data_IF_077523711691
#
_entry.id   IF_077523711691
#
_cell.length_a   1.000
_cell.length_b   1.000
_cell.length_c   1.000
_cell.angle_alpha   90.00
_cell.angle_beta   90.00
_cell.angle_gamma   90.00
#
_symmetry.space_group_name_H-M   'P 1'
#
loop_
_entity.id
_entity.type
_entity.pdbx_description
1 polymer ?
#
# COMPACT_ATOMS: atom_id res chain seq x y z
N UNK A 1 -2.28 13.82 -5.20
CA UNK A 1 -3.19 13.08 -4.42
C UNK A 1 -2.29 12.26 -3.94
N UNK A 2 -2.89 11.26 -3.32
CA UNK A 2 -2.09 10.29 -2.28
C UNK A 2 -2.84 8.89 -2.40
N UNK A 3 -2.36 7.77 -2.84
CA UNK A 3 -2.57 6.68 -2.58
C UNK A 3 -2.20 5.98 -1.13
N UNK A 4 -3.24 5.93 -0.69
CA UNK A 4 -2.75 5.46 0.77
C UNK A 4 -2.93 3.58 0.71
N UNK A 5 -2.32 3.19 1.32
CA UNK A 5 -2.53 1.55 1.52
C UNK A 5 -2.76 0.87 2.62
N UNK A 6 -3.25 0.01 3.22
CA UNK A 6 -3.28 -0.85 4.47
C UNK A 6 -2.93 -1.76 4.42
N UNK A 7 -2.03 -2.06 4.32
CA UNK A 7 -1.14 -3.94 4.27
C UNK A 7 -1.53 -5.23 4.88
N UNK A 8 -1.98 -6.00 4.03
CA UNK A 8 -2.50 -7.37 4.75
C UNK A 8 -1.22 -8.45 3.72
N UNK A 9 -1.28 -9.78 4.76
CA UNK A 9 -1.03 -10.48 3.96
C UNK A 9 -0.78 -11.05 3.45
N UNK A 10 -2.13 -11.14 2.54
CA UNK A 10 -2.56 -11.79 1.56
C UNK A 10 -3.72 -10.38 0.22
N UNK A 11 -4.00 -9.87 1.40
CA UNK A 11 -4.82 -8.72 0.54
C UNK A 11 -4.70 -7.60 1.14
N UNK A 12 -4.60 -6.08 0.72
CA UNK A 12 -4.82 -4.99 1.20
C UNK A 12 -5.72 -4.35 0.64
N UNK A 13 -5.65 -2.94 1.77
CA UNK A 13 -7.01 -2.34 1.45
C UNK A 13 -6.32 -0.92 0.78
N UNK A 14 -6.89 -0.48 0.52
CA UNK A 14 -6.32 1.45 -0.22
C UNK A 14 -7.36 1.98 -0.64
N UNK A 15 -6.80 3.25 -0.27
CA UNK A 15 -7.57 4.58 -1.01
C UNK A 15 -6.76 5.97 -1.25
N UNK A 16 -7.77 6.56 -1.64
CA UNK A 16 -7.09 8.29 -2.30
C UNK A 16 -7.27 8.81 -1.34
N UNK A 17 -6.05 9.52 -1.41
CA UNK A 17 -6.48 11.17 -0.86
C UNK A 17 -6.20 12.38 -1.19
N UNK A 18 -6.86 13.32 -1.12
CA UNK A 18 -6.93 14.37 -2.26
C UNK A 18 -5.35 15.59 -1.73
N UNK A 19 -5.60 16.72 -2.66
CA UNK A 19 -4.49 17.58 -2.01
C UNK A 19 -4.34 18.26 -0.89
N UNK A 20 -6.01 18.39 -0.22
CA UNK A 20 -6.18 18.85 0.86
C UNK A 20 -5.85 18.06 2.32
N UNK A 21 -5.64 16.60 1.81
CA UNK A 21 -5.86 15.64 3.11
C UNK A 21 -7.20 14.52 3.36
N UNK A 22 -8.12 15.15 2.25
CA UNK A 22 -9.25 14.55 2.44
C UNK A 22 -9.92 13.37 1.52
N UNK A 23 -10.38 12.33 2.45
CA UNK A 23 -10.63 10.86 1.26
C UNK A 23 -11.35 11.07 0.27
N UNK A 24 -11.20 10.52 -0.90
CA UNK A 24 -11.86 10.72 -2.22
C UNK A 24 -13.24 9.58 -2.16
N UNK A 25 -13.49 9.07 -2.92
CA UNK A 25 -14.69 8.03 -2.83
C UNK A 25 -14.08 6.90 -4.01
N UNK A 26 -12.68 6.63 -3.79
CA UNK A 26 -12.44 5.86 -4.83
C UNK A 26 -11.46 5.10 -3.45
N UNK A 27 -12.14 3.70 -3.86
CA UNK A 27 -11.36 2.79 -2.31
C UNK A 27 -11.41 1.58 -2.45
N UNK A 28 -10.86 0.40 -2.03
CA UNK A 28 -11.52 -0.78 -2.33
C UNK A 28 -10.43 -1.91 -1.67
N UNK A 29 -10.51 -3.01 -1.55
CA UNK A 29 -9.48 -4.03 -1.05
C UNK A 29 -9.27 -5.22 -2.35
N UNK A 30 -8.09 -5.13 -2.76
CA UNK A 30 -7.58 -6.05 -3.24
C UNK A 30 -6.61 -6.82 -2.47
N UNK A 31 -5.92 -8.28 -3.70
CA UNK A 31 -5.06 -9.43 -3.52
C UNK A 31 -3.60 -8.49 -3.63
N UNK A 32 -2.55 -8.33 -2.70
CA UNK A 32 -1.43 -8.23 -2.74
C UNK A 32 -0.63 -7.84 -4.50
N UNK A 33 -0.93 -9.09 -5.14
CA UNK A 33 0.07 -9.54 -6.56
C UNK A 33 -1.26 -8.11 -7.29
N UNK A 34 -2.61 -8.18 -7.33
CA UNK A 34 -2.99 -6.98 -7.98
C UNK A 34 -2.57 -6.02 -7.55
N UNK A 35 -2.60 -5.32 -6.43
CA UNK A 35 -2.61 -4.24 -6.33
C UNK A 35 -0.61 -4.06 -6.60
N UNK A 36 -0.01 -4.78 -6.29
CA UNK A 36 1.54 -4.64 -7.26
C UNK A 36 1.44 -4.38 -8.43
N UNK A 37 0.82 -4.94 -9.17
CA UNK A 37 0.81 -5.26 -10.63
C UNK A 37 0.48 -3.18 -10.74
N UNK A 38 -0.71 -2.92 -10.41
CA UNK A 38 -1.51 -1.46 -10.29
C UNK A 38 -0.66 -0.62 -10.19
N UNK A 39 0.09 -0.78 -8.59
CA UNK A 39 1.32 -0.02 -8.54
C UNK A 39 2.44 0.52 -9.74
N UNK A 40 2.84 -0.79 -10.18
CA UNK A 40 4.01 -0.92 -11.57
C UNK A 40 3.47 0.46 -12.61
N UNK A 41 2.16 -0.06 -12.79
CA UNK A 41 1.60 1.06 -14.47
C UNK A 41 2.33 2.14 -14.31
N UNK A 42 1.86 2.96 -15.17
CA UNK A 42 2.79 4.26 -15.72
C UNK A 42 1.44 5.46 -15.69
N UNK A 43 1.83 6.05 -14.43
CA UNK A 43 0.82 7.02 -14.11
C UNK A 43 1.08 8.50 -14.42
N UNK A 44 0.39 8.85 -15.68
CA UNK A 44 0.72 10.12 -16.28
C UNK A 44 0.17 11.06 -15.43
N UNK A 45 -1.23 10.88 -14.78
CA UNK A 45 -2.29 11.58 -14.15
C UNK A 45 -2.79 10.81 -12.50
N UNK A 46 -1.79 9.91 -12.28
CA UNK A 46 -1.97 9.29 -10.76
C UNK A 46 -1.44 9.89 -9.49
N UNK A 47 -1.70 9.37 -8.55
CA UNK A 47 -1.21 9.61 -7.24
C UNK A 47 0.34 10.19 -7.19
N UNK A 48 0.82 11.27 -6.78
CA UNK A 48 2.78 11.56 -6.67
C UNK A 48 3.21 11.45 -5.19
N UNK A 49 2.44 10.63 -4.38
CA UNK A 49 2.78 9.97 -3.00
C UNK A 49 2.18 8.92 -3.02
N UNK A 50 2.76 8.17 -2.39
CA UNK A 50 2.31 6.68 -1.63
C UNK A 50 2.59 6.49 0.13
N UNK A 51 1.39 6.30 0.66
CA UNK A 51 1.25 6.05 1.92
C UNK A 51 0.81 4.74 2.23
N UNK A 52 2.34 4.02 2.97
CA UNK A 52 2.03 2.41 3.06
C UNK A 52 2.11 2.38 4.77
N UNK A 53 1.29 1.61 5.60
CA UNK A 53 0.96 1.93 6.81
C UNK A 53 2.19 1.10 7.28
N UNK A 54 2.95 1.32 8.22
CA UNK A 54 4.00 0.44 8.65
C UNK A 54 3.48 -0.30 10.40
N UNK A 55 4.45 -1.55 10.30
CA UNK A 55 3.98 -2.39 11.40
C UNK A 55 5.06 -2.30 12.60
N UNK A 56 4.62 -2.02 13.34
CA UNK A 56 5.73 -2.44 14.66
C UNK A 56 5.20 -3.44 15.56
N UNK A 57 6.29 -3.97 16.25
CA UNK A 57 5.80 -5.08 17.35
C UNK A 57 5.57 -4.91 18.47
N UNK A 58 6.22 -3.57 19.22
CA UNK A 58 5.84 -3.44 20.32
C UNK A 58 6.62 -4.58 21.44
N UNK A 59 7.63 -4.96 21.17
CA UNK A 59 7.79 -5.93 22.40
C UNK A 59 6.92 -8.03 22.27
N UNK A 60 6.23 -7.41 21.35
CA UNK A 60 5.44 -9.02 21.02
C UNK A 60 5.77 -9.62 19.67
N UNK A 61 5.68 -11.19 20.24
CA UNK A 61 6.39 -11.64 19.43
C UNK A 61 5.28 -11.38 17.96
N UNK A 62 6.11 -11.90 16.74
CA UNK A 62 5.83 -11.67 15.34
C UNK A 62 5.11 -12.98 14.40
N UNK A 63 4.05 -12.91 14.27
CA UNK A 63 3.63 -14.33 13.63
C UNK A 63 4.39 -14.34 12.12
N UNK A 64 3.81 -15.75 11.57
CA UNK A 64 4.33 -15.81 10.09
C UNK A 64 3.32 -14.41 9.44
N UNK A 65 2.45 -14.02 9.62
CA UNK A 65 1.35 -13.08 8.82
C UNK A 65 1.96 -12.34 8.57
N UNK A 66 2.54 -11.71 9.87
CA UNK A 66 3.52 -10.05 10.43
C UNK A 66 4.52 -9.71 9.28
N UNK A 67 5.16 -11.19 9.00
CA UNK A 67 6.32 -11.46 8.55
C UNK A 67 6.00 -11.04 6.82
N UNK A 68 5.04 -12.16 6.87
CA UNK A 68 4.40 -12.10 4.93
C UNK A 68 4.09 -10.05 4.77
N UNK A 69 3.36 -10.17 5.83
CA UNK A 69 2.77 -8.66 5.60
C UNK A 69 3.95 -7.50 5.14
N UNK A 70 4.74 -7.22 6.32
CA UNK A 70 6.35 -6.76 5.99
C UNK A 70 6.81 -6.92 4.92
N UNK A 71 6.84 -8.17 4.39
CA UNK A 71 7.38 -8.32 2.62
C UNK A 71 6.99 -7.60 1.96
N UNK A 72 5.52 -7.62 1.34
CA UNK A 72 4.56 -6.95 0.74
C UNK A 72 4.57 -5.52 0.97
N UNK A 73 5.13 -4.76 1.57
CA UNK A 73 4.82 -3.32 2.42
C UNK A 73 6.33 -3.14 1.37
N UNK A 74 7.66 -3.94 1.49
CA UNK A 74 8.78 -3.85 1.03
C UNK A 74 8.49 -3.60 -0.61
N UNK A 75 7.99 -4.33 -1.43
CA UNK A 75 6.78 -5.05 -2.58
C UNK A 75 6.64 -3.63 -2.99
N UNK A 76 5.53 -3.27 -2.42
CA UNK A 76 5.08 -1.99 -2.73
C UNK A 76 5.72 -0.57 -2.78
N UNK A 77 6.46 -0.50 -1.90
CA UNK A 77 7.64 0.65 -1.97
C UNK A 77 8.37 0.32 -2.99
N UNK A 78 8.92 -0.60 -3.59
CA UNK A 78 10.30 -0.78 -4.38
C UNK A 78 9.28 -0.77 -6.04
N UNK A 79 7.90 -1.12 -6.25
CA UNK A 79 7.70 -1.00 -7.49
C UNK A 79 6.88 0.20 -7.36
N UNK A 80 6.91 0.73 -6.53
CA UNK A 80 6.12 2.29 -6.34
C UNK A 80 7.68 3.28 -7.16
N UNK A 81 8.30 3.38 -6.53
CA UNK A 81 9.84 4.06 -6.86
C UNK A 81 10.42 3.70 -7.82
N UNK A 82 10.57 2.30 -8.35
CA UNK A 82 11.22 2.45 -9.73
C UNK A 82 9.88 1.81 -10.49
N UNK A 83 8.93 3.04 -10.89
CA UNK A 83 8.17 3.51 -11.66
C UNK A 83 9.42 4.53 -12.45
#
# INVERSE_FOLDING_TARGET
>A
MILAIDPGNTQSAWFWIDASGMPMSLFGKDANAVLLDYLRRDWNTGPNLLAVEGIASYGMAVGKEVFDTCIWIGRFVEAWESR
#
